data_IF_566329843619
#
_entry.id   IF_566329843619
#
_cell.length_a   1.000
_cell.length_b   1.000
_cell.length_c   1.000
_cell.angle_alpha   90.00
_cell.angle_beta   90.00
_cell.angle_gamma   90.00
#
_symmetry.space_group_name_H-M   'P 1'
#
loop_
_entity.id
_entity.type
_entity.pdbx_description
1 polymer ?
#
# COMPACT_ATOMS: atom_id res chain seq x y z
N UNK A 1 12.94 -1.40 17.98
CA UNK A 1 12.85 -0.09 17.83
C UNK A 1 12.06 0.12 16.23
N UNK A 2 13.04 1.28 15.78
CA UNK A 2 12.86 1.60 14.66
C UNK A 2 12.23 0.94 13.27
N UNK A 3 13.47 -0.25 13.06
CA UNK A 3 13.58 -0.91 11.87
C UNK A 3 12.33 -1.78 12.29
N UNK A 4 11.76 -2.28 13.46
CA UNK A 4 10.68 -3.46 14.07
C UNK A 4 9.27 -2.55 13.92
N UNK A 5 9.01 -1.05 14.00
CA UNK A 5 8.18 -0.26 13.31
C UNK A 5 8.12 -0.34 11.77
N UNK A 6 8.99 -0.39 11.24
CA UNK A 6 9.75 -0.19 9.63
C UNK A 6 9.52 -1.82 9.29
N UNK A 7 9.11 -2.86 9.66
CA UNK A 7 8.82 -4.58 9.48
C UNK A 7 6.93 -4.53 9.54
N UNK A 8 6.63 -3.80 10.98
CA UNK A 8 5.23 -4.11 11.05
C UNK A 8 4.29 -2.69 9.93
N UNK A 9 5.17 -2.25 9.33
CA UNK A 9 4.75 -1.36 8.25
C UNK A 9 4.42 -2.20 7.17
N UNK A 10 5.68 -2.70 7.00
CA UNK A 10 5.66 -3.54 5.65
C UNK A 10 4.78 -4.82 5.71
N UNK A 11 4.21 -5.00 6.47
CA UNK A 11 3.39 -6.58 6.69
C UNK A 11 2.20 -5.63 6.55
N UNK A 12 1.99 -4.36 6.83
CA UNK A 12 0.66 -3.78 6.98
C UNK A 12 0.09 -3.99 8.51
N UNK A 13 0.96 -4.02 9.35
CA UNK A 13 0.48 -4.42 10.96
C UNK A 13 -0.39 -3.04 11.81
N UNK A 14 0.86 -2.24 11.19
CA UNK A 14 1.10 -1.10 11.69
C UNK A 14 0.94 0.48 11.00
N UNK A 15 0.00 0.57 11.00
CA UNK A 15 0.05 2.17 10.43
C UNK A 15 0.53 3.87 11.37
N UNK A 16 1.52 4.07 10.83
CA UNK A 16 2.20 5.32 12.06
C UNK A 16 2.65 6.53 10.79
N UNK A 17 1.94 7.68 10.75
CA UNK A 17 1.89 8.93 10.29
C UNK A 17 3.48 9.79 10.52
N UNK A 18 3.76 9.41 11.28
CA UNK A 18 5.11 10.01 11.74
C UNK A 18 6.20 9.07 11.41
N UNK A 19 5.91 7.78 11.72
CA UNK A 19 6.84 6.76 10.86
C UNK A 19 7.33 7.23 9.50
N UNK A 20 6.00 6.75 8.56
CA UNK A 20 5.77 8.07 6.83
C UNK A 20 6.53 8.94 6.93
N UNK A 21 6.45 9.95 7.78
CA UNK A 21 7.25 11.08 7.63
C UNK A 21 8.46 10.88 7.78
N UNK A 22 9.05 10.24 8.58
CA UNK A 22 10.35 9.91 8.81
C UNK A 22 10.72 9.08 7.77
N UNK A 23 10.28 8.12 7.12
CA UNK A 23 10.86 7.69 5.78
C UNK A 23 10.70 8.13 4.88
N UNK A 24 9.89 9.14 4.74
CA UNK A 24 10.38 9.96 3.66
C UNK A 24 11.42 11.08 3.69
N UNK A 25 11.87 11.34 4.69
CA UNK A 25 13.29 12.07 4.95
C UNK A 25 14.45 11.40 5.39
N UNK A 26 14.69 9.94 5.83
CA UNK A 26 15.68 9.88 6.12
C UNK A 26 16.21 8.31 5.11
N UNK A 27 17.35 8.50 4.59
CA UNK A 27 17.68 7.71 3.28
C UNK A 27 18.16 6.27 4.23
N UNK A 28 18.93 6.56 5.20
CA UNK A 28 18.99 4.91 6.04
C UNK A 28 17.82 3.80 6.18
N UNK A 29 17.20 4.37 6.40
CA UNK A 29 15.35 4.14 6.76
C UNK A 29 14.65 3.54 5.48
N UNK A 30 15.18 4.23 4.32
CA UNK A 30 14.39 4.10 3.10
C UNK A 30 15.55 3.04 2.37
N UNK A 31 16.70 2.89 2.78
CA UNK A 31 17.97 1.77 1.96
C UNK A 31 17.09 0.54 2.83
N UNK A 32 16.99 0.80 4.24
CA UNK A 32 16.27 -0.33 5.39
C UNK A 32 15.00 -1.22 4.42
N UNK A 33 14.09 -0.02 3.95
CA UNK A 33 12.79 -0.62 3.42
C UNK A 33 13.11 -1.03 2.17
N UNK A 34 13.67 -0.92 1.13
CA UNK A 34 14.15 -0.96 -0.03
C UNK A 34 14.88 -2.23 0.41
N UNK A 35 16.24 -3.11 1.29
CA UNK A 35 16.05 -4.01 1.72
C UNK A 35 15.26 -5.16 2.04
N UNK A 36 14.12 -4.65 2.71
CA UNK A 36 13.27 -5.67 3.41
C UNK A 36 12.74 -5.99 2.29
N UNK A 37 12.46 -5.24 1.09
CA UNK A 37 11.25 -5.71 0.51
C UNK A 37 11.79 -6.75 -1.33
N UNK A 38 13.39 -6.08 -1.30
CA UNK A 38 13.67 -7.48 -1.89
C UNK A 38 14.08 -8.67 -1.29
N UNK A 39 14.44 -8.49 -0.15
CA UNK A 39 14.58 -9.86 0.52
C UNK A 39 13.23 -10.93 0.28
N UNK A 40 12.05 -10.22 0.48
CA UNK A 40 10.62 -10.49 0.47
C UNK A 40 11.12 -10.91 -0.65
N UNK A 41 10.83 -10.59 -1.53
CA UNK A 41 10.75 -10.75 -3.24
C UNK A 41 11.69 -11.90 -3.62
N UNK A 42 12.82 -12.09 -3.12
CA UNK A 42 13.76 -13.10 -3.49
C UNK A 42 13.60 -14.31 -3.03
N UNK A 43 12.96 -14.07 -1.69
CA UNK A 43 12.63 -15.32 -0.70
C UNK A 43 11.36 -16.44 -1.21
N UNK A 44 10.16 -15.59 -1.92
CA UNK A 44 9.36 -15.72 -3.31
C UNK A 44 9.41 -16.29 -4.14
N UNK A 45 10.60 -16.05 -4.91
CA UNK A 45 11.19 -16.26 -5.96
C UNK A 45 10.75 -15.16 -7.32
N UNK A 46 9.63 -14.14 -6.67
CA UNK A 46 9.13 -12.75 -7.60
C UNK A 46 10.18 -11.79 -7.45
N UNK A 47 11.77 -12.78 -8.42
CA UNK A 47 12.93 -11.67 -8.71
C UNK A 47 13.07 -12.09 -10.39
N UNK A 48 13.47 -11.10 -11.05
CA UNK A 48 13.97 -11.49 -12.41
C UNK A 48 15.52 -12.00 -12.31
N UNK A 49 16.02 -12.72 -13.87
CA UNK A 49 17.27 -12.92 -13.83
C UNK A 49 18.60 -11.97 -13.63
N UNK A 50 17.16 -10.35 -14.28
CA UNK A 50 17.90 -9.25 -14.40
C UNK A 50 17.29 -8.57 -12.94
N UNK A 51 18.02 -7.75 -12.10
CA UNK A 51 17.60 -6.85 -11.30
C UNK A 51 18.16 -5.20 -11.14
N UNK A 52 17.39 -4.30 -11.24
CA UNK A 52 17.68 -3.09 -11.66
C UNK A 52 16.74 -2.59 -10.35
N UNK A 53 18.25 -1.94 -9.57
CA UNK A 53 18.12 -1.40 -8.05
C UNK A 53 17.62 -0.08 -7.86
N UNK A 54 17.38 0.73 -9.30
CA UNK A 54 17.73 2.05 -9.23
C UNK A 54 16.29 2.59 -9.95
N UNK A 55 15.14 1.57 -10.29
CA UNK A 55 14.25 1.72 -10.71
C UNK A 55 12.99 2.69 -9.81
N UNK A 56 13.33 2.50 -8.62
CA UNK A 56 12.49 3.85 -7.56
C UNK A 56 12.89 5.20 -7.92
N UNK A 57 14.80 5.55 -7.90
CA UNK A 57 15.14 6.56 -8.41
C UNK A 57 14.47 6.77 -9.51
N UNK A 58 14.26 6.45 -10.51
CA UNK A 58 14.15 6.53 -12.34
C UNK A 58 12.53 7.09 -11.79
N UNK A 59 11.66 6.52 -11.26
CA UNK A 59 10.24 7.03 -11.45
C UNK A 59 10.44 8.16 -10.23
N UNK A 60 10.78 8.34 -9.74
CA UNK A 60 10.08 9.42 -8.37
C UNK A 60 11.57 10.90 -9.65
N UNK A 61 12.15 10.40 -10.29
CA UNK A 61 12.67 11.95 -11.16
C UNK A 61 11.51 11.70 -12.59
N UNK A 62 10.76 10.92 -12.67
CA UNK A 62 9.85 11.09 -13.81
C UNK A 62 8.43 11.36 -13.04
N UNK A 63 8.40 11.42 -11.76
CA UNK A 63 7.14 11.83 -11.06
C UNK A 63 7.50 13.46 -11.30
N UNK A 64 8.78 13.59 -10.33
CA UNK A 64 9.42 15.21 -10.42
C UNK A 64 8.75 16.35 -11.87
N UNK A 65 8.98 15.53 -13.02
CA UNK A 65 8.51 16.19 -13.96
C UNK A 65 6.87 16.24 -14.59
N UNK A 66 6.18 15.52 -14.16
CA UNK A 66 4.61 15.05 -13.98
C UNK A 66 3.96 16.79 -13.97
N UNK A 67 3.30 16.99 -14.68
CA UNK A 67 2.66 18.14 -14.33
C UNK A 67 1.63 17.90 -13.43
N UNK A 68 1.28 18.72 -12.54
CA UNK A 68 0.65 18.76 -11.89
C UNK A 68 -0.84 18.69 -12.60
N UNK A 69 -1.48 17.46 -11.99
CA UNK A 69 -3.12 17.31 -12.82
C UNK A 69 -3.54 17.01 -11.52
N UNK A 70 -4.22 18.10 -11.52
CA UNK A 70 -5.84 18.39 -10.92
C UNK A 70 -6.39 17.91 -11.48
N UNK A 71 -7.37 16.59 -10.91
CA UNK A 71 -8.29 16.18 -11.49
C UNK A 71 -9.71 16.41 -10.03
N UNK A 72 -10.55 17.81 -10.64
CA UNK A 72 -11.69 17.77 -9.80
C UNK A 72 -13.01 16.83 -9.70
N UNK A 73 -12.25 16.00 -10.60
CA UNK A 73 -13.47 14.81 -10.49
C UNK A 73 -12.85 13.66 -10.13
N UNK A 74 -12.16 13.20 -9.59
CA UNK A 74 -11.75 11.95 -9.11
C UNK A 74 -12.28 11.26 -9.10
N UNK A 75 -13.29 10.45 -9.12
CA UNK A 75 -14.31 9.93 -8.42
C UNK A 75 -13.90 9.14 -7.16
N UNK A 76 -14.35 9.59 -5.85
CA UNK A 76 -14.33 9.26 -4.69
C UNK A 76 -15.15 7.78 -4.79
N UNK A 77 -14.55 7.10 -5.17
CA UNK A 77 -14.76 5.10 -5.49
C UNK A 77 -15.64 5.26 -3.90
N UNK A 78 -17.02 5.35 -3.81
CA UNK A 78 -17.50 5.43 -2.30
C UNK A 78 -17.47 4.07 -1.93
N UNK A 79 -17.10 3.96 -0.79
CA UNK A 79 -17.04 2.65 -0.12
C UNK A 79 -19.05 2.41 -0.04
N UNK A 80 -19.30 1.03 0.30
CA UNK A 80 -20.33 0.78 0.15
C UNK A 80 -21.15 1.21 1.98
N UNK A 81 -22.24 2.19 1.60
CA UNK A 81 -22.57 2.16 3.11
C UNK A 81 -23.52 0.72 3.25
N UNK A 82 -23.70 0.68 4.98
CA UNK A 82 -24.34 -0.10 5.07
C UNK A 82 -26.04 -0.38 4.54
N UNK A 83 -26.16 1.08 4.24
CA UNK A 83 -27.97 0.52 3.68
C UNK A 83 -27.97 0.08 2.23
N UNK A 84 -26.74 0.21 1.68
CA UNK A 84 -26.24 0.16 -0.23
C UNK A 84 -26.32 -1.20 0.12
N UNK A 85 -25.84 -2.48 1.01
CA UNK A 85 -25.53 -3.53 0.97
C UNK A 85 -27.21 -4.40 0.46
N UNK A 86 -28.35 -4.04 1.24
CA UNK A 86 -29.13 -4.87 1.06
C UNK A 86 -29.82 -4.77 -0.92
N UNK A 87 -29.25 -3.87 -1.81
CA UNK A 87 -29.06 -4.06 -2.55
C UNK A 87 -28.00 -4.89 -3.56
N UNK A 88 -27.05 -5.57 -2.89
CA UNK A 88 -26.04 -6.06 -3.74
C UNK A 88 -26.87 -7.61 -4.07
N UNK A 89 -26.03 -8.21 -5.09
CA UNK A 89 -26.59 -9.53 -5.04
C UNK A 89 -25.86 -10.63 -5.02
N UNK A 90 -25.14 -10.57 -3.57
CA UNK A 90 -24.73 -11.19 -2.57
C UNK A 90 -25.14 -11.23 -1.35
N UNK A 91 -25.83 -10.06 -1.09
CA UNK A 91 -26.66 -10.06 0.37
C UNK A 91 -27.70 -10.73 0.98
N UNK A 92 -29.05 -11.27 -0.19
CA UNK A 92 -29.94 -12.44 -0.14
C UNK A 92 -29.20 -13.87 -0.30
N UNK A 93 -27.96 -14.09 0.11
CA UNK A 93 -27.27 -15.28 0.29
C UNK A 93 -26.90 -15.49 1.68
N UNK A 94 -26.26 -13.84 1.97
CA UNK A 94 -25.73 -13.41 3.63
C UNK A 94 -27.01 -13.61 4.79
N UNK A 95 -27.91 -12.86 4.01
CA UNK A 95 -29.41 -12.86 5.41
C UNK A 95 -29.62 -14.20 6.08
N UNK A 96 -29.62 -15.23 5.63
CA UNK A 96 -30.19 -16.35 6.21
C UNK A 96 -29.46 -16.71 7.09
N UNK A 97 -28.47 -16.32 7.17
CA UNK A 97 -27.05 -16.63 8.43
C UNK A 97 -26.80 -15.31 9.35
N UNK A 98 -27.44 -14.21 9.29
CA UNK A 98 -27.31 -13.19 9.96
C UNK A 98 -28.90 -13.25 10.89
N UNK A 99 -29.62 -14.08 10.75
CA UNK A 99 -31.02 -14.15 11.13
C UNK A 99 -31.14 -15.11 12.34
N UNK A 100 -29.62 -16.01 12.25
CA UNK A 100 -29.66 -17.16 13.26
C UNK A 100 -28.89 -16.77 14.74
N UNK A 101 -28.18 -15.18 14.93
CA UNK A 101 -27.37 -14.60 15.65
C UNK A 101 -28.34 -13.59 16.74
#
# INVERSE_FOLDING_TARGET
>A
MQKEKLSALMDGESFDSELLSSLSQDRTLQQSWQSYHLIRDTLRGDVGQVMHLDIADRVAAALEKEPARLVPSAVQESQPQPHTWQKMPFWDKVRPWASQI
#
